data_IF_875712531279
#
_entry.id   IF_875712531279
#
_cell.length_a   1.000
_cell.length_b   1.000
_cell.length_c   1.000
_cell.angle_alpha   90.00
_cell.angle_beta   90.00
_cell.angle_gamma   90.00
#
_symmetry.space_group_name_H-M   'P 1'
#
loop_
_entity.id
_entity.type
_entity.pdbx_description
1 polymer ?
#
# COMPACT_ATOMS: atom_id res chain seq x y z
N UNK A 1 83.35 -55.48 6.90
CA UNK A 1 81.42 -54.65 6.83
C UNK A 1 81.55 -53.43 6.64
N UNK A 2 81.38 -53.03 5.34
CA UNK A 2 80.82 -51.90 4.53
C UNK A 2 79.51 -51.99 3.55
N UNK A 3 79.00 -51.03 3.74
CA UNK A 3 77.43 -50.63 3.20
C UNK A 3 76.85 -49.82 3.18
N UNK A 4 76.82 -48.55 2.36
CA UNK A 4 76.20 -48.22 1.27
C UNK A 4 74.90 -48.24 1.50
N UNK A 5 73.95 -47.26 1.65
CA UNK A 5 73.74 -46.25 0.95
C UNK A 5 72.76 -46.24 -0.69
N UNK A 6 71.54 -45.84 -1.10
CA UNK A 6 70.81 -45.66 -1.68
C UNK A 6 69.89 -44.24 -1.55
N UNK A 7 70.06 -42.89 -2.41
CA UNK A 7 68.58 -42.55 -2.63
C UNK A 7 68.85 -42.14 -4.28
N UNK A 8 67.43 -42.51 -4.82
CA UNK A 8 67.10 -41.99 -6.24
C UNK A 8 65.56 -42.48 -6.72
N UNK A 9 64.85 -41.90 -7.57
CA UNK A 9 65.32 -40.60 -8.85
C UNK A 9 64.19 -39.00 -8.66
N UNK A 10 64.88 -38.52 -9.44
CA UNK A 10 64.12 -37.04 -9.74
C UNK A 10 63.09 -37.04 -10.89
N UNK A 11 62.32 -36.74 -11.04
CA UNK A 11 61.27 -36.41 -12.43
C UNK A 11 61.80 -35.57 -13.25
N UNK A 12 62.53 -36.04 -14.63
CA UNK A 12 62.88 -35.33 -15.34
C UNK A 12 62.53 -33.78 -16.17
N UNK A 13 63.42 -33.16 -16.59
CA UNK A 13 63.21 -32.04 -17.61
C UNK A 13 62.80 -32.24 -19.50
N UNK A 14 61.80 -31.80 -19.89
CA UNK A 14 61.97 -31.64 -21.36
C UNK A 14 62.95 -31.09 -21.94
N UNK A 15 63.21 -31.63 -23.17
CA UNK A 15 64.14 -31.31 -24.31
C UNK A 15 64.51 -29.89 -24.56
N UNK A 16 65.28 -29.39 -24.85
CA UNK A 16 65.84 -28.44 -25.55
C UNK A 16 65.82 -28.12 -26.95
N UNK A 17 65.35 -27.35 -27.88
CA UNK A 17 65.52 -27.31 -29.57
C UNK A 17 65.08 -26.12 -29.70
N UNK A 18 66.19 -25.56 -30.28
CA UNK A 18 66.24 -23.64 -31.14
C UNK A 18 65.48 -23.29 -31.99
N UNK A 19 65.17 -22.32 -32.13
CA UNK A 19 64.55 -21.09 -32.94
C UNK A 19 64.05 -20.32 -32.40
N UNK A 20 64.35 -18.86 -33.01
CA UNK A 20 64.55 -18.27 -34.42
C UNK A 20 65.69 -17.21 -33.74
N UNK A 21 65.79 -16.28 -34.66
CA UNK A 21 66.79 -14.58 -34.67
C UNK A 21 65.43 -14.31 -35.19
N UNK A 22 65.64 -12.56 -33.64
CA UNK A 22 64.28 -11.85 -33.45
C UNK A 22 64.87 -10.67 -35.13
N UNK A 23 63.75 -10.12 -35.59
CA UNK A 23 63.49 -8.70 -36.26
C UNK A 23 63.56 -7.50 -35.02
N UNK A 24 63.79 -6.88 -35.32
CA UNK A 24 64.19 -5.53 -34.77
C UNK A 24 63.02 -4.76 -34.07
N UNK A 25 62.93 -4.85 -32.86
CA UNK A 25 61.80 -3.91 -32.45
C UNK A 25 61.92 -2.78 -32.75
N UNK A 26 60.50 -1.90 -33.07
CA UNK A 26 60.07 -0.48 -33.23
C UNK A 26 60.18 0.51 -32.49
N UNK A 27 60.47 2.04 -32.18
CA UNK A 27 60.79 2.49 -31.06
C UNK A 27 59.89 2.23 -30.02
N UNK A 28 59.69 2.68 -28.66
CA UNK A 28 58.93 2.38 -27.68
C UNK A 28 58.18 3.60 -27.75
N UNK A 29 56.93 3.33 -27.39
CA UNK A 29 55.68 3.96 -27.09
C UNK A 29 55.97 5.13 -26.31
N UNK A 30 55.67 6.36 -26.31
CA UNK A 30 56.24 7.10 -24.87
C UNK A 30 55.27 7.11 -23.83
N UNK A 31 55.88 7.43 -22.86
CA UNK A 31 55.93 7.39 -21.55
C UNK A 31 54.50 7.60 -20.72
N UNK A 32 54.19 6.64 -20.11
CA UNK A 32 52.71 7.33 -19.75
C UNK A 32 52.81 8.41 -18.72
N UNK A 33 51.86 9.41 -18.95
CA UNK A 33 51.73 11.01 -18.32
C UNK A 33 51.83 10.39 -16.76
N UNK A 34 52.39 10.74 -15.67
CA UNK A 34 52.09 10.72 -14.20
C UNK A 34 50.74 10.86 -13.95
N UNK A 35 50.48 10.44 -12.39
CA UNK A 35 49.21 10.66 -12.01
C UNK A 35 48.27 11.39 -11.80
N UNK A 36 47.45 11.62 -12.99
CA UNK A 36 46.65 13.20 -12.97
C UNK A 36 45.25 12.80 -11.86
N UNK A 37 45.82 14.02 -10.89
CA UNK A 37 45.33 14.71 -9.64
C UNK A 37 43.76 14.90 -10.09
N UNK A 38 42.84 14.46 -11.22
CA UNK A 38 41.59 14.45 -11.40
C UNK A 38 40.63 13.18 -11.19
N UNK A 39 41.08 11.85 -10.95
CA UNK A 39 40.52 10.95 -11.06
C UNK A 39 39.80 10.79 -9.81
N UNK A 40 40.83 11.13 -8.24
CA UNK A 40 40.50 11.03 -7.51
C UNK A 40 38.74 11.43 -6.73
N UNK A 41 38.83 12.99 -6.84
CA UNK A 41 37.47 13.36 -6.72
C UNK A 41 35.95 12.58 -7.52
N UNK A 42 36.59 12.36 -8.39
CA UNK A 42 34.90 11.44 -8.99
C UNK A 42 34.86 10.39 -8.56
N UNK A 43 35.89 9.24 -7.98
CA UNK A 43 36.54 8.20 -7.94
C UNK A 43 35.42 8.36 -6.23
N UNK A 44 36.08 8.97 -5.59
CA UNK A 44 35.49 10.21 -4.50
C UNK A 44 33.89 10.27 -4.62
N UNK A 45 33.66 11.27 -5.42
CA UNK A 45 31.79 11.93 -5.74
C UNK A 45 31.10 10.70 -5.70
N UNK A 46 31.93 9.04 -6.92
CA UNK A 46 31.25 8.37 -7.20
C UNK A 46 30.88 7.18 -5.90
N UNK A 47 31.80 6.65 -4.92
CA UNK A 47 31.67 5.98 -3.87
C UNK A 47 30.91 7.06 -3.26
N UNK A 48 30.64 8.33 -2.66
CA UNK A 48 29.90 9.09 -1.55
C UNK A 48 28.21 8.92 -2.17
N UNK A 49 28.14 8.77 -3.73
CA UNK A 49 26.83 8.43 -4.50
C UNK A 49 26.36 6.98 -3.96
N UNK A 50 27.61 6.21 -4.32
CA UNK A 50 27.23 4.80 -3.77
C UNK A 50 27.16 4.45 -2.49
N UNK A 51 27.39 5.27 -1.69
CA UNK A 51 27.16 5.00 -0.12
C UNK A 51 25.69 6.25 0.45
N UNK A 52 25.51 6.91 -0.01
CA UNK A 52 23.98 7.44 -0.26
C UNK A 52 23.17 6.79 -0.74
N UNK A 53 23.48 6.10 -1.80
CA UNK A 53 22.61 5.22 -2.80
C UNK A 53 22.55 3.72 -1.48
N UNK A 54 23.64 3.52 -1.21
CA UNK A 54 23.38 1.92 -0.20
C UNK A 54 22.89 2.68 1.00
N UNK A 55 22.81 3.64 1.38
CA UNK A 55 22.31 4.42 2.93
C UNK A 55 20.61 4.36 2.51
N UNK A 56 20.42 4.74 1.38
CA UNK A 56 18.96 4.83 0.94
C UNK A 56 18.57 3.65 0.57
N UNK A 57 19.54 2.65 0.23
CA UNK A 57 18.87 1.31 0.05
C UNK A 57 18.70 0.88 1.12
N UNK A 58 20.33 0.77 2.17
CA UNK A 58 19.40 0.11 3.29
C UNK A 58 18.51 0.48 4.34
N UNK A 59 18.36 1.86 4.66
CA UNK A 59 17.41 2.46 5.18
C UNK A 59 15.97 2.22 4.28
N UNK A 60 15.96 2.64 3.19
CA UNK A 60 14.49 1.47 2.44
C UNK A 60 14.65 -0.36 2.56
N UNK A 61 15.86 -0.77 3.29
CA UNK A 61 15.41 -2.36 2.90
C UNK A 61 15.53 -2.58 5.03
N UNK A 62 15.79 -1.39 5.41
CA UNK A 62 15.30 -1.84 7.34
C UNK A 62 14.17 -1.14 7.45
N UNK A 63 13.62 -0.19 6.80
CA UNK A 63 11.99 0.20 6.94
C UNK A 63 10.90 0.19 5.97
N UNK A 64 12.00 -0.95 4.77
CA UNK A 64 10.64 -1.46 3.91
C UNK A 64 11.78 -3.43 3.60
N UNK A 65 10.39 -3.84 3.66
CA UNK A 65 10.39 -5.19 3.74
C UNK A 65 11.51 -6.31 4.54
N UNK A 66 10.53 -6.59 5.65
CA UNK A 66 10.57 -8.44 5.44
C UNK A 66 8.95 -8.24 5.92
N UNK A 67 8.49 -8.77 4.88
CA UNK A 67 7.12 -9.74 4.86
C UNK A 67 5.95 -8.62 4.86
N UNK A 68 4.96 -8.93 3.64
CA UNK A 68 3.57 -8.06 3.73
C UNK A 68 3.31 -7.29 4.33
N UNK A 69 3.77 -5.70 4.03
CA UNK A 69 4.00 -4.54 5.15
C UNK A 69 2.72 -3.79 4.65
N UNK A 70 2.86 -2.94 5.70
CA UNK A 70 1.76 -1.56 5.41
C UNK A 70 2.59 -0.91 4.80
N UNK A 71 1.83 0.40 4.18
CA UNK A 71 2.31 1.27 3.38
C UNK A 71 2.00 2.64 3.81
N UNK A 72 2.66 3.46 3.63
CA UNK A 72 2.47 4.77 4.51
C UNK A 72 2.61 5.90 3.34
N UNK A 73 1.94 6.96 4.05
CA UNK A 73 1.85 8.35 2.91
C UNK A 73 2.59 9.60 4.27
N UNK A 74 3.28 10.40 3.17
CA UNK A 74 3.11 11.92 3.84
C UNK A 74 1.41 13.06 3.72
N UNK A 75 0.43 12.78 2.82
CA UNK A 75 -0.34 12.87 3.11
C UNK A 75 -1.55 12.32 3.06
N UNK A 76 -3.17 12.76 3.42
CA UNK A 76 -4.25 11.83 2.91
C UNK A 76 -4.20 11.53 1.23
N UNK A 77 -3.84 12.38 0.70
CA UNK A 77 -4.49 13.09 -0.70
C UNK A 77 -3.69 11.18 -1.65
N UNK A 78 -1.86 11.19 -1.02
CA UNK A 78 -0.91 10.19 -1.77
C UNK A 78 -1.27 8.61 -1.13
N UNK A 79 -2.07 8.57 0.02
CA UNK A 79 -2.47 7.61 0.57
C UNK A 79 -4.33 7.05 0.04
N UNK A 80 -5.05 7.84 -0.89
CA UNK A 80 -6.00 8.01 -1.57
C UNK A 80 -5.40 7.54 -2.63
N UNK A 81 -5.24 8.21 -3.35
CA UNK A 81 -4.34 8.09 -4.82
C UNK A 81 -3.96 6.67 -5.35
N UNK A 82 -2.83 6.09 -4.00
CA UNK A 82 -2.29 4.70 -4.18
C UNK A 82 -3.07 3.90 -4.26
N UNK A 83 -4.41 4.24 -3.14
CA UNK A 83 -5.37 2.60 -2.82
C UNK A 83 -6.28 2.69 -4.17
N UNK A 84 -6.45 4.09 -4.62
CA UNK A 84 -7.41 3.89 -5.72
C UNK A 84 -6.82 3.26 -7.20
N UNK A 85 -5.06 3.55 -7.01
CA UNK A 85 -4.47 3.34 -7.96
C UNK A 85 -4.74 1.41 -8.02
N UNK A 86 -5.06 0.98 -6.99
CA UNK A 86 -4.48 -0.73 -6.21
C UNK A 86 -6.13 -1.45 -6.88
N UNK A 87 -7.13 -0.62 -6.21
CA UNK A 87 -8.22 -1.15 -6.23
C UNK A 87 -8.63 -1.16 -8.04
N UNK A 88 -8.04 -0.14 -9.17
CA UNK A 88 -8.09 -0.02 -10.34
C UNK A 88 -8.06 -1.01 -11.22
N UNK A 89 -6.64 -1.62 -10.49
CA UNK A 89 -5.98 -3.08 -10.98
C UNK A 89 -6.65 -4.31 -10.47
N UNK A 90 -7.54 -4.25 -9.79
CA UNK A 90 -7.64 -5.20 -9.07
C UNK A 90 -6.59 -5.78 -8.19
N UNK A 91 -5.88 -4.99 -7.35
CA UNK A 91 -4.75 -5.36 -7.05
C UNK A 91 -4.73 -5.55 -5.19
N UNK A 92 -5.57 -6.39 -5.02
CA UNK A 92 -6.28 -6.73 -3.61
C UNK A 92 -5.30 -6.57 -2.59
N UNK A 93 -4.10 -7.05 -2.35
CA UNK A 93 -3.09 -6.95 -1.75
C UNK A 93 -2.33 -5.57 -1.55
N UNK A 94 -2.04 -4.94 -2.65
CA UNK A 94 -1.55 -4.17 -2.54
C UNK A 94 -2.69 -2.52 -2.07
N UNK A 95 -3.82 -2.86 -2.22
CA UNK A 95 -4.83 -1.99 -1.26
C UNK A 95 -4.46 -2.09 -0.19
N UNK A 96 -4.97 -3.29 -0.10
CA UNK A 96 -4.98 -3.81 1.55
C UNK A 96 -3.73 -3.19 1.97
N UNK A 97 -2.45 -2.96 1.93
CA UNK A 97 -1.64 -2.88 2.00
C UNK A 97 -1.58 -1.17 2.92
N UNK A 98 -2.12 0.08 1.88
CA UNK A 98 -2.74 1.14 2.84
C UNK A 98 -2.88 1.01 3.88
N UNK A 99 -3.63 -0.26 4.64
CA UNK A 99 -4.55 0.11 6.07
C UNK A 99 -3.22 -0.27 6.81
N UNK A 100 -3.13 0.38 7.65
CA UNK A 100 -2.35 0.49 9.22
C UNK A 100 -2.45 -1.45 10.03
N UNK A 101 -2.33 -1.97 8.93
CA UNK A 101 -2.67 -3.29 9.99
C UNK A 101 -1.50 -3.68 11.06
N UNK A 102 -0.86 -3.59 10.85
CA UNK A 102 0.73 -4.18 12.05
C UNK A 102 0.55 -2.68 12.92
N UNK A 103 0.81 -1.40 12.30
CA UNK A 103 0.76 -0.39 13.19
C UNK A 103 -0.62 -0.65 13.96
N UNK A 104 -1.71 -0.45 13.71
CA UNK A 104 -2.81 -0.45 14.88
C UNK A 104 -3.04 -1.93 15.57
N UNK A 105 -2.33 -3.07 15.60
CA UNK A 105 -2.43 -4.45 16.22
C UNK A 105 -1.32 -3.47 17.45
N UNK A 106 -0.34 -2.67 17.32
CA UNK A 106 0.71 -2.47 18.33
C UNK A 106 0.04 -1.42 19.34
N UNK A 107 -0.73 -0.22 18.77
CA UNK A 107 -1.33 0.40 19.54
C UNK A 107 -2.54 0.07 19.84
N UNK A 108 -3.16 -1.25 19.70
CA UNK A 108 -4.13 -1.92 20.33
C UNK A 108 -4.34 -2.20 21.75
N UNK A 109 -5.22 -1.55 22.51
CA UNK A 109 -6.04 -1.68 23.72
C UNK A 109 -7.19 -2.53 23.75
N UNK A 110 -6.59 -3.69 23.99
CA UNK A 110 -8.37 -4.34 24.23
C UNK A 110 -9.36 -3.86 25.42
N UNK A 111 -8.80 -3.24 26.37
CA UNK A 111 -9.52 -2.80 27.24
C UNK A 111 -9.85 -2.02 27.25
N UNK A 112 -9.12 -0.61 26.55
CA UNK A 112 -9.83 0.78 25.86
C UNK A 112 -10.91 0.56 24.48
N UNK A 113 -10.70 -0.88 24.03
CA UNK A 113 -11.53 -0.98 22.97
C UNK A 113 -12.95 -1.66 23.73
N UNK A 114 -12.98 -2.15 24.48
CA UNK A 114 -14.07 -3.35 25.42
C UNK A 114 -14.53 -1.79 26.30
N UNK A 115 -14.29 -1.38 26.44
CA UNK A 115 -14.80 -0.07 27.30
C UNK A 115 -15.38 1.18 26.18
N UNK A 116 -14.83 1.47 25.19
CA UNK A 116 -16.03 1.94 24.42
C UNK A 116 -16.67 1.40 23.70
N UNK A 117 -16.67 -0.01 23.61
CA UNK A 117 -17.88 -0.93 23.45
C UNK A 117 -18.71 -1.36 24.50
N UNK A 118 -18.63 -0.89 25.42
CA UNK A 118 -19.81 -1.38 26.71
C UNK A 118 -21.27 -1.23 26.43
N UNK A 119 -22.05 -1.92 26.60
CA UNK A 119 -23.37 -2.04 26.13
C UNK A 119 -23.70 -2.31 25.14
N UNK A 120 -22.87 -3.00 23.71
CA UNK A 120 -22.81 -3.30 22.96
C UNK A 120 -22.34 -4.83 22.57
N UNK A 121 -23.22 -5.36 24.01
CA UNK A 121 -22.73 -7.03 23.82
C UNK A 121 -23.62 -7.94 22.64
N UNK A 122 -22.68 -7.91 21.26
CA UNK A 122 -23.02 -8.93 20.00
C UNK A 122 -22.16 -10.07 20.82
N UNK A 123 -21.80 -11.14 21.58
CA UNK A 123 -21.33 -12.44 21.56
C UNK A 123 -21.09 -13.06 20.43
N UNK A 124 -21.58 -12.96 19.59
CA UNK A 124 -21.75 -13.64 18.35
C UNK A 124 -20.65 -12.29 16.87
N UNK A 125 -20.37 -11.42 17.81
CA UNK A 125 -20.45 -9.94 16.34
C UNK A 125 -18.68 -10.59 15.98
N UNK A 126 -18.88 -10.33 14.41
CA UNK A 126 -17.41 -9.79 14.28
C UNK A 126 -16.41 -9.12 14.50
N UNK A 127 -16.73 -8.55 15.75
CA UNK A 127 -15.69 -7.46 16.26
C UNK A 127 -14.61 -9.13 16.41
N UNK A 128 -12.66 -7.74 16.86
CA UNK A 128 -12.04 -8.44 17.13
C UNK A 128 -12.00 -9.05 18.14
N UNK A 129 -11.20 -10.35 18.44
CA UNK A 129 -10.89 -11.09 19.57
C UNK A 129 -10.47 -9.93 20.66
N UNK A 130 -11.16 -10.14 21.96
CA UNK A 130 -10.70 -9.17 23.33
C UNK A 130 -9.17 -9.95 23.53
N UNK A 131 -8.57 -10.49 22.89
CA UNK A 131 -7.25 -11.05 23.01
C UNK A 131 -5.82 -10.48 23.26
N UNK A 132 -5.26 -10.70 23.77
CA UNK A 132 -3.69 -10.22 24.00
C UNK A 132 -2.49 -10.59 23.55
N UNK A 133 -3.11 -10.49 22.36
CA UNK A 133 -1.79 -11.29 21.39
C UNK A 133 -2.00 -10.21 19.94
N UNK A 134 -1.01 -9.39 20.13
CA UNK A 134 -0.66 -8.51 18.36
C UNK A 134 -1.10 -9.56 16.93
N UNK A 135 -0.45 -10.46 17.35
CA UNK A 135 -0.78 -11.09 16.13
C UNK A 135 -2.06 -11.26 15.15
N UNK A 136 -2.64 -12.00 16.37
CA UNK A 136 -4.18 -12.15 16.00
C UNK A 136 -4.71 -10.55 15.60
N UNK A 137 -4.38 -10.07 16.13
CA UNK A 137 -5.22 -8.58 15.97
C UNK A 137 -4.48 -8.11 14.36
N UNK A 138 -3.27 -8.14 14.53
CA UNK A 138 -2.78 -7.82 12.59
C UNK A 138 -3.34 -8.56 11.58
N UNK A 139 -3.74 -10.13 11.82
CA UNK A 139 -4.62 -11.12 11.08
C UNK A 139 -5.89 -10.51 10.76
N UNK A 140 -6.64 -10.29 12.00
CA UNK A 140 -7.73 -9.45 11.56
C UNK A 140 -7.51 -8.33 11.03
N UNK A 141 -7.20 -7.27 11.40
CA UNK A 141 -6.86 -5.93 10.67
C UNK A 141 -7.07 -6.33 9.40
N UNK A 142 -5.71 -7.35 8.90
CA UNK A 142 -5.37 -7.54 7.54
C UNK A 142 -6.79 -8.20 6.79
N UNK A 143 -7.84 -8.90 7.57
CA UNK A 143 -8.73 -9.76 7.16
C UNK A 143 -9.55 -8.49 6.78
N UNK A 144 -9.85 -7.61 7.80
CA UNK A 144 -10.51 -6.45 7.59
C UNK A 144 -10.29 -5.66 6.08
N UNK A 145 -9.03 -5.11 6.32
CA UNK A 145 -8.23 -4.21 4.52
C UNK A 145 -8.60 -5.49 3.39
N UNK A 146 -7.79 -6.26 3.66
CA UNK A 146 -9.02 -7.51 2.35
C UNK A 146 -9.69 -7.32 2.07
N UNK A 147 -10.96 -7.62 2.75
CA UNK A 147 -12.24 -7.54 2.70
C UNK A 147 -13.09 -6.23 2.04
N UNK A 148 -12.50 -4.70 3.20
CA UNK A 148 -12.73 -3.34 2.30
C UNK A 148 -12.00 -3.54 0.98
N UNK A 149 -10.80 -3.64 0.60
CA UNK A 149 -10.41 -3.61 -0.59
C UNK A 149 -11.27 -4.29 -1.46
N UNK A 150 -11.53 -5.66 -1.41
CA UNK A 150 -12.03 -6.14 -1.96
C UNK A 150 -13.50 -6.32 -2.34
N UNK A 151 -14.35 -5.33 -1.80
CA UNK A 151 -16.07 -4.45 -1.82
C UNK A 151 -15.59 -3.46 -2.84
N UNK A 152 -14.46 -2.61 -2.37
CA UNK A 152 -14.34 -1.91 -3.73
C UNK A 152 -14.19 -2.44 -5.33
N UNK A 153 -13.14 -3.11 -5.00
CA UNK A 153 -12.61 -3.82 -6.44
C UNK A 153 -14.26 -4.25 -7.06
N UNK A 154 -14.90 -5.03 -6.26
CA UNK A 154 -16.51 -5.72 -6.87
C UNK A 154 -17.23 -4.50 -7.47
N UNK A 155 -17.31 -3.26 -6.48
CA UNK A 155 -18.26 -2.26 -6.90
C UNK A 155 -17.70 -2.25 -8.54
N UNK A 156 -16.42 -2.12 -8.90
CA UNK A 156 -15.51 -1.43 -10.42
C UNK A 156 -15.98 -2.50 -11.16
N UNK A 157 -16.35 -3.79 -10.60
CA UNK A 157 -16.50 -4.91 -12.04
C UNK A 157 -18.28 -5.08 -12.29
N UNK A 158 -18.62 -4.64 -11.13
CA UNK A 158 -20.19 -4.41 -11.68
C UNK A 158 -21.10 -3.45 -12.63
N UNK A 159 -21.96 -3.60 -13.60
CA UNK A 159 -22.24 -2.66 -14.34
C UNK A 159 -22.94 -1.35 -13.17
N UNK A 160 -22.14 0.09 -13.14
CA UNK A 160 -22.91 1.22 -12.46
C UNK A 160 -24.32 1.20 -12.09
N UNK A 161 -25.21 0.89 -13.18
CA UNK A 161 -26.46 1.03 -12.88
C UNK A 161 -27.64 -0.35 -12.43
N UNK A 162 -26.38 -1.30 -11.98
CA UNK A 162 -26.83 -2.66 -11.19
C UNK A 162 -26.81 -1.83 -9.95
N UNK A 163 -28.21 -2.52 -9.49
CA UNK A 163 -28.27 -2.22 -7.64
C UNK A 163 -27.83 -2.81 -7.05
N UNK A 164 -26.46 -3.40 -6.60
CA UNK A 164 -25.93 -3.47 -5.76
C UNK A 164 -26.80 -3.50 -4.22
N UNK A 165 -27.53 -4.37 -4.10
CA UNK A 165 -27.97 -4.64 -2.43
C UNK A 165 -27.39 -4.82 -0.84
N UNK A 166 -25.80 -4.39 -1.38
CA UNK A 166 -25.12 -4.26 -0.79
C UNK A 166 -25.22 -4.34 0.83
N UNK A 167 -25.55 -5.54 1.76
CA UNK A 167 -26.60 -6.06 2.63
C UNK A 167 -27.72 -6.67 2.98
N UNK A 168 -28.45 -6.85 1.70
CA UNK A 168 -28.76 -8.25 1.25
C UNK A 168 -27.35 -9.31 1.26
N UNK A 169 -26.68 -10.37 2.02
CA UNK A 169 -26.83 -11.33 0.89
C UNK A 169 -27.66 -11.45 -0.51
N UNK A 170 -27.59 -10.74 -1.37
CA UNK A 170 -28.05 -11.01 -2.57
C UNK A 170 -27.02 -12.01 -3.13
N UNK A 171 -27.36 -13.70 -2.13
CA UNK A 171 -27.77 -14.90 -3.31
C UNK A 171 -28.68 -14.33 -4.12
N UNK A 172 -27.94 -14.37 -5.00
CA UNK A 172 -28.89 -14.38 -6.20
C UNK A 172 -30.17 -15.49 -5.91
N UNK A 173 -31.57 -14.66 -6.46
CA UNK A 173 -32.36 -15.56 -5.64
C UNK A 173 -31.95 -17.08 -6.46
N UNK A 174 -31.79 -17.84 -5.53
CA UNK A 174 -30.58 -18.94 -5.99
C UNK A 174 -31.09 -20.06 -6.70
N UNK A 175 -32.94 -19.87 -7.27
CA UNK A 175 -33.27 -21.05 -7.87
C UNK A 175 -33.25 -21.36 -9.35
N UNK A 176 -32.60 -19.69 -10.06
CA UNK A 176 -33.20 -19.40 -11.60
C UNK A 176 -32.06 -18.92 -12.10
N UNK A 177 -31.24 -18.85 -11.51
CA UNK A 177 -30.06 -17.86 -11.85
C UNK A 177 -28.49 -18.76 -12.01
N UNK A 178 -28.10 -19.10 -13.46
CA UNK A 178 -26.77 -20.05 -13.57
C UNK A 178 -25.77 -19.50 -13.10
N UNK A 179 -24.26 -20.24 -12.67
CA UNK A 179 -23.21 -19.62 -12.44
C UNK A 179 -22.69 -18.52 -13.37
N UNK A 180 -22.93 -18.98 -14.58
CA UNK A 180 -22.50 -17.98 -15.51
C UNK A 180 -23.06 -16.88 -15.74
N UNK A 181 -24.09 -16.75 -15.20
CA UNK A 181 -25.52 -15.82 -15.51
C UNK A 181 -24.70 -14.39 -14.06
N UNK A 182 -24.18 -15.52 -13.60
CA UNK A 182 -23.12 -14.60 -12.07
C UNK A 182 -22.32 -13.44 -12.36
N UNK A 183 -21.39 -14.83 -13.08
CA UNK A 183 -20.19 -14.53 -12.91
C UNK A 183 -20.04 -13.90 -14.54
N UNK A 184 -21.10 -13.52 -15.55
CA UNK A 184 -21.24 -12.10 -16.71
C UNK A 184 -21.50 -11.03 -16.19
N UNK A 185 -21.73 -11.09 -15.03
CA UNK A 185 -22.36 -9.55 -13.50
C UNK A 185 -20.75 -8.61 -14.23
N UNK A 186 -19.49 -10.11 -13.32
CA UNK A 186 -18.68 -9.00 -13.58
C UNK A 186 -17.52 -9.00 -14.44
N UNK A 187 -17.17 -7.63 -14.93
CA UNK A 187 -16.64 -7.45 -16.03
C UNK A 187 -14.81 -7.02 -15.81
N UNK A 188 -13.86 -8.06 -15.82
CA UNK A 188 -12.51 -7.85 -15.41
C UNK A 188 -11.84 -6.89 -16.27
N UNK A 189 -12.07 -6.41 -17.89
CA UNK A 189 -11.80 -6.03 -18.30
C UNK A 189 -11.83 -3.83 -18.06
N UNK A 190 -12.52 -3.78 -16.63
CA UNK A 190 -12.78 -2.40 -15.95
C UNK A 190 -11.40 -2.09 -14.76
N UNK A 191 -10.93 -3.52 -14.33
CA UNK A 191 -9.64 -3.56 -13.69
C UNK A 191 -8.46 -3.66 -14.36
N UNK A 192 -8.24 -2.36 -15.37
CA UNK A 192 -7.04 -2.27 -16.22
C UNK A 192 -6.46 -0.89 -15.53
N UNK A 193 -6.96 -0.60 -14.92
CA UNK A 193 -5.67 1.01 -14.02
C UNK A 193 -6.35 1.63 -14.73
N UNK A 194 -7.08 2.48 -15.46
CA UNK A 194 -7.68 3.65 -15.76
C UNK A 194 -8.75 3.86 -14.65
N UNK A 195 -8.95 3.58 -13.65
CA UNK A 195 -9.74 3.97 -12.47
C UNK A 195 -8.28 5.16 -11.76
N UNK A 196 -8.61 6.68 -12.11
CA UNK A 196 -7.66 7.93 -11.55
C UNK A 196 -8.72 8.66 -10.33
N UNK A 197 -8.07 9.59 -9.69
CA UNK A 197 -8.42 10.38 -8.96
C UNK A 197 -8.66 11.80 -10.05
N UNK A 198 -9.67 12.18 -9.98
CA UNK A 198 -9.67 13.58 -10.53
C UNK A 198 -9.97 14.61 -9.53
N UNK A 199 -10.51 14.27 -8.04
CA UNK A 199 -10.32 15.83 -7.07
C UNK A 199 -10.54 15.20 -5.73
N UNK A 200 -9.60 15.52 -5.15
CA UNK A 200 -9.74 15.19 -3.51
C UNK A 200 -9.98 16.27 -2.96
N UNK A 201 -10.85 16.27 -1.66
CA UNK A 201 -11.35 17.15 -0.38
C UNK A 201 -10.90 16.23 0.71
N UNK A 202 -10.05 16.67 1.67
CA UNK A 202 -9.66 16.39 2.83
C UNK A 202 -10.71 17.47 3.69
N UNK A 203 -11.04 16.37 4.81
CA UNK A 203 -11.94 16.74 5.64
C UNK A 203 -11.66 17.72 6.73
N UNK A 204 -11.46 18.70 7.08
CA UNK A 204 -10.78 19.96 7.75
C UNK A 204 -11.71 19.63 9.08
N UNK A 205 -13.08 20.32 9.26
CA UNK A 205 -14.22 19.96 9.94
C UNK A 205 -15.24 19.21 9.82
N UNK A 206 -15.63 18.08 10.67
CA UNK A 206 -17.22 18.12 10.65
C UNK A 206 -18.20 18.23 11.62
N UNK A 207 -19.09 18.25 11.31
CA UNK A 207 -20.31 18.52 12.52
C UNK A 207 -19.95 17.92 14.21
N UNK A 208 -20.37 18.17 14.75
CA UNK A 208 -19.84 18.03 16.41
C UNK A 208 -20.07 16.54 16.78
N UNK A 209 -21.54 15.78 16.39
CA UNK A 209 -21.52 14.41 16.02
C UNK A 209 -20.83 13.98 15.67
N UNK A 210 -20.54 13.81 14.40
CA UNK A 210 -19.39 12.95 13.81
C UNK A 210 -18.02 13.48 14.35
N UNK A 211 -17.54 14.61 14.96
CA UNK A 211 -16.14 14.72 14.81
C UNK A 211 -16.59 14.28 16.50
N UNK A 212 -17.22 14.11 17.54
CA UNK A 212 -17.40 13.00 18.57
C UNK A 212 -16.99 11.77 17.76
N UNK A 213 -17.13 11.06 17.18
CA UNK A 213 -17.08 9.68 16.74
C UNK A 213 -15.52 9.18 16.20
N UNK A 214 -14.96 10.04 15.43
CA UNK A 214 -13.89 10.34 15.29
C UNK A 214 -12.84 10.63 16.21
N UNK A 215 -13.12 11.34 16.77
CA UNK A 215 -12.40 11.40 18.43
C UNK A 215 -12.34 10.09 19.37
N UNK A 216 -13.35 9.92 18.95
CA UNK A 216 -13.51 8.40 19.93
C UNK A 216 -12.73 7.17 19.71
N UNK A 217 -13.20 7.31 18.01
CA UNK A 217 -12.19 6.07 17.04
C UNK A 217 -10.59 6.32 17.38
N UNK A 218 -9.87 8.05 17.37
CA UNK A 218 -8.62 8.38 17.84
C UNK A 218 -7.97 8.15 18.59
N UNK A 219 -9.02 8.33 19.73
CA UNK A 219 -8.43 7.43 21.58
C UNK A 219 -8.59 6.14 21.55
N UNK A 220 -9.48 5.28 20.95
CA UNK A 220 -9.80 4.21 20.72
C UNK A 220 -8.15 3.04 20.43
N UNK A 221 -7.48 4.19 19.40
CA UNK A 221 -6.76 3.32 18.47
C UNK A 221 -5.40 3.71 18.58
N UNK A 222 -5.56 4.83 19.86
CA UNK A 222 -4.33 5.32 20.12
C UNK A 222 -3.36 6.52 18.42
N UNK A 223 -4.29 6.78 17.53
CA UNK A 223 -3.92 7.33 16.93
C UNK A 223 -3.88 9.05 16.53
N UNK A 224 -2.79 9.64 16.38
CA UNK A 224 -2.47 11.10 16.31
C UNK A 224 -4.16 12.33 15.90
N UNK A 225 -4.29 11.45 14.51
CA UNK A 225 -5.21 12.34 13.76
C UNK A 225 -5.95 10.80 12.79
N UNK A 226 -7.21 11.60 13.01
CA UNK A 226 -8.41 10.49 11.98
C UNK A 226 -8.99 11.64 11.44
N UNK A 227 -9.21 11.47 10.22
CA UNK A 227 -10.45 12.32 9.37
C UNK A 227 -10.70 11.64 8.17
N UNK A 228 -11.94 12.62 7.11
CA UNK A 228 -12.42 11.85 6.48
C UNK A 228 -11.71 12.71 4.75
N UNK A 229 -11.82 11.27 3.88
CA UNK A 229 -11.16 11.86 2.33
C UNK A 229 -12.49 12.03 1.59
N UNK A 230 -13.06 12.82 1.12
CA UNK A 230 -13.92 12.58 -0.25
C UNK A 230 -12.91 12.90 -1.71
N UNK A 231 -13.42 11.67 -2.55
CA UNK A 231 -12.40 12.01 -3.64
C UNK A 231 -13.49 11.84 -5.03
N UNK A 232 -13.85 12.48 -6.11
CA UNK A 232 -14.37 12.17 -7.19
C UNK A 232 -12.66 11.50 -8.28
N UNK A 233 -13.38 10.02 -8.76
CA UNK A 233 -12.90 9.43 -9.79
C UNK A 233 -13.29 9.23 -10.95
N UNK A 234 -12.08 9.14 -11.85
CA UNK A 234 -12.42 8.85 -13.26
C UNK A 234 -12.92 7.34 -13.38
N UNK A 235 -13.65 6.77 -13.90
CA UNK A 235 -13.82 5.24 -14.40
C UNK A 235 -14.20 5.40 -15.85
N UNK A 236 -13.23 3.85 -16.27
CA UNK A 236 -14.75 3.63 -17.63
C UNK A 236 -15.71 3.55 -17.57
N UNK A 237 -16.65 3.51 -16.50
CA UNK A 237 -17.92 3.71 -16.22
C UNK A 237 -18.96 4.56 -16.07
N UNK A 238 -17.95 6.00 -15.77
CA UNK A 238 -17.98 7.00 -15.64
C UNK A 238 -17.79 7.54 -14.22
N UNK A 239 -17.96 8.72 -13.50
CA UNK A 239 -17.88 9.08 -12.43
C UNK A 239 -18.15 8.02 -10.75
N UNK A 240 -17.07 8.26 -10.20
CA UNK A 240 -17.76 7.49 -8.78
C UNK A 240 -17.11 8.64 -7.58
N UNK A 241 -17.90 8.24 -6.68
CA UNK A 241 -17.40 9.02 -5.41
C UNK A 241 -16.59 7.99 -4.38
N UNK A 242 -15.62 7.89 -4.13
CA UNK A 242 -15.25 7.61 -2.59
C UNK A 242 -14.84 8.29 -1.42
N UNK A 243 -15.16 8.01 -0.59
CA UNK A 243 -15.68 8.81 0.88
C UNK A 243 -14.66 7.32 1.83
N UNK A 244 -13.34 8.32 2.33
CA UNK A 244 -12.93 6.93 3.39
C UNK A 244 -12.38 7.56 4.41
N UNK A 245 -12.24 6.74 5.47
CA UNK A 245 -11.48 7.57 6.44
C UNK A 245 -9.94 7.84 6.32
N UNK A 246 -9.03 8.39 6.77
CA UNK A 246 -7.66 8.28 6.81
C UNK A 246 -7.30 8.19 8.14
N UNK A 247 -6.28 8.12 8.51
CA UNK A 247 -5.97 7.56 10.18
C UNK A 247 -3.96 7.80 9.67
N UNK A 248 -3.58 8.52 11.20
CA UNK A 248 -2.33 8.94 11.01
C UNK A 248 -1.86 8.62 12.39
N UNK A 249 -0.18 7.86 12.53
CA UNK A 249 0.55 7.46 13.25
C UNK A 249 1.92 7.82 12.97
N UNK A 250 2.36 8.14 13.61
CA UNK A 250 4.05 8.51 13.61
C UNK A 250 4.21 9.33 12.63
N UNK A 251 3.50 10.76 12.41
CA UNK A 251 3.39 11.50 11.71
C UNK A 251 3.23 11.11 10.20
N UNK A 252 2.60 9.69 9.44
CA UNK A 252 1.95 9.64 8.26
C UNK A 252 0.93 8.77 8.30
N UNK A 253 0.30 8.67 7.13
CA UNK A 253 -1.31 8.15 6.99
C UNK A 253 -1.43 7.32 6.16
N UNK A 254 -2.56 6.59 6.49
CA UNK A 254 -2.52 5.40 6.11
C UNK A 254 -4.41 5.40 5.65
N UNK A 255 -4.78 4.27 5.13
CA UNK A 255 -6.66 3.98 4.29
C UNK A 255 -6.93 3.58 5.91
N UNK A 256 -7.57 4.11 6.13
CA UNK A 256 -8.54 3.54 7.71
C UNK A 256 -9.85 2.54 7.44
N UNK A 257 -9.92 1.55 7.77
CA UNK A 257 -11.10 0.67 7.32
C UNK A 257 -12.34 1.30 8.05
N UNK A 258 -12.44 2.09 8.88
CA UNK A 258 -13.77 2.83 9.12
C UNK A 258 -14.70 3.71 7.52
N UNK A 259 -15.45 3.30 8.23
CA UNK A 259 -16.70 4.19 6.95
C UNK A 259 -16.61 5.16 7.16
N UNK A 260 -16.80 6.06 6.64
CA UNK A 260 -17.06 7.75 5.98
C UNK A 260 -18.31 8.09 6.93
N UNK A 261 -18.08 9.07 7.89
CA UNK A 261 -19.66 9.02 8.31
C UNK A 261 -20.45 10.14 7.54
N UNK A 262 -19.64 11.42 6.91
CA UNK A 262 -20.25 11.93 5.94
C UNK A 262 -21.24 11.04 4.54
N UNK A 263 -20.69 10.36 4.11
CA UNK A 263 -21.07 9.12 3.06
C UNK A 263 -22.38 8.55 3.69
N UNK A 264 -21.99 8.13 4.94
CA UNK A 264 -23.20 7.49 5.87
C UNK A 264 -24.34 8.06 5.99
N UNK A 265 -24.27 9.81 6.51
CA UNK A 265 -24.99 10.40 6.55
C UNK A 265 -26.15 10.81 5.51
N UNK A 266 -25.41 10.77 4.33
CA UNK A 266 -26.05 11.24 2.87
C UNK A 266 -26.96 10.23 2.34
N UNK A 267 -26.42 8.89 2.12
CA UNK A 267 -26.93 7.88 1.40
C UNK A 267 -27.34 7.04 2.39
N UNK A 268 -27.71 6.86 3.73
CA UNK A 268 -28.48 6.30 4.51
C UNK A 268 -27.90 4.70 4.61
N UNK A 269 -27.48 4.18 3.45
CA UNK A 269 -27.33 2.70 2.94
C UNK A 269 -25.36 2.81 4.02
N UNK A 270 -25.00 1.55 4.87
CA UNK A 270 -24.41 1.52 5.21
C UNK A 270 -22.81 1.59 4.69
N UNK A 271 -22.73 0.97 3.34
CA UNK A 271 -21.77 0.54 2.67
C UNK A 271 -21.96 1.59 0.92
N UNK A 272 -22.19 2.61 0.99
CA UNK A 272 -22.19 3.68 -0.26
C UNK A 272 -20.86 4.86 0.17
N UNK A 273 -19.71 4.26 0.40
CA UNK A 273 -18.40 4.44 0.71
C UNK A 273 -17.79 4.64 -0.42
N UNK A 274 -17.89 4.14 -1.33
CA UNK A 274 -17.57 3.88 -2.94
C UNK A 274 -18.74 3.46 -3.74
N UNK A 275 -19.29 4.50 -4.77
CA UNK A 275 -20.64 4.62 -5.82
C UNK A 275 -20.34 5.43 -6.85
N UNK A 276 -21.12 5.14 -7.57
CA UNK A 276 -21.28 5.53 -9.14
C UNK A 276 -21.93 6.97 -8.71
N UNK A 277 -21.48 7.86 -9.69
CA UNK A 277 -22.63 9.13 -9.25
C UNK A 277 -22.73 9.96 -10.72
N UNK A 278 -23.53 10.63 -11.02
CA UNK A 278 -23.91 11.49 -12.03
C UNK A 278 -23.07 12.39 -12.28
N UNK A 279 -22.36 13.14 -13.26
CA UNK A 279 -22.14 14.80 -13.40
C UNK A 279 -22.54 15.80 -12.92
N UNK A 280 -21.90 16.41 -12.26
CA UNK A 280 -22.13 17.26 -11.17
C UNK A 280 -22.77 16.75 -9.36
N UNK A 281 -22.94 16.10 -9.32
CA UNK A 281 -22.96 15.17 -8.00
C UNK A 281 -22.36 15.66 -7.42
N UNK A 282 -20.69 15.25 -7.43
CA UNK A 282 -19.92 15.66 -6.79
C UNK A 282 -19.80 16.74 -5.85
N UNK A 283 -20.09 18.01 -7.01
CA UNK A 283 -19.88 19.45 -6.54
C UNK A 283 -21.30 19.73 -5.25
N UNK A 284 -22.30 19.04 -5.85
CA UNK A 284 -23.43 19.25 -4.82
C UNK A 284 -23.15 18.19 -3.48
N UNK A 285 -22.97 17.07 -3.28
CA UNK A 285 -22.67 16.52 -2.43
C UNK A 285 -21.45 17.62 -1.62
N UNK A 286 -20.36 18.08 -2.34
CA UNK A 286 -19.69 19.09 -1.39
C UNK A 286 -20.33 20.38 -0.50
N UNK A 287 -20.82 20.91 -1.93
CA UNK A 287 -21.61 22.19 -1.50
C UNK A 287 -22.62 21.92 -0.07
N UNK A 288 -23.73 20.61 -0.34
CA UNK A 288 -24.52 20.23 0.87
C UNK A 288 -23.89 20.11 2.18
N UNK A 289 -22.73 19.49 2.23
CA UNK A 289 -21.96 19.35 3.49
C UNK A 289 -21.35 20.81 3.87
N UNK A 290 -21.09 21.42 2.84
CA UNK A 290 -20.80 23.00 3.61
C UNK A 290 -21.89 23.55 3.53
N UNK A 291 -22.56 23.84 3.15
CA UNK A 291 -23.94 23.94 4.05
C UNK A 291 -24.85 23.11 5.30
N UNK A 292 -23.98 22.25 5.43
CA UNK A 292 -23.97 21.51 6.54
C UNK A 292 -22.76 21.48 7.97
N UNK A 293 -22.20 22.66 7.60
CA UNK A 293 -20.88 23.06 8.70
C UNK A 293 -19.54 22.29 8.55
N UNK A 294 -19.90 21.20 7.27
CA UNK A 294 -18.36 20.53 6.95
C UNK A 294 -17.74 21.46 6.51
N UNK A 295 -16.48 21.16 6.63
CA UNK A 295 -15.02 22.69 5.76
C UNK A 295 -14.21 21.31 5.62
N UNK A 296 -13.85 21.50 4.28
CA UNK A 296 -12.50 20.92 3.48
C UNK A 296 -11.22 21.49 4.00
N UNK A 297 -10.26 21.17 3.76
CA UNK A 297 -8.59 21.95 3.04
C UNK A 297 -8.73 22.31 2.01
N UNK A 298 -7.66 23.34 1.92
CA UNK A 298 -8.04 24.09 0.73
C UNK A 298 -7.04 24.22 -0.13
#
# INVERSE_FOLDING_TARGET
>A
MSAMQQPYPQPGRPPYTPAAAQPPFPPGPPTPPGPRRRGLGIVAGVLTLALLASIGLNAWLFLGNRGGGETSFATPQEAVEFYVSAIGRGDLDKGASAYPTTTLARHHDPKRYLDAKQGTKTPYGVGPLPVDDPRVWEQQMRATAIWSTGEHIKILLVDRDEKLDVGAETRPDSKDQSTEEILAKYDRSRLDGSTTVEEVKVVRTLQPQFQSRLNEWRAQTGAEQVTEVVAKLSTKQGPFLLAVQVIRFDGRWFINSGRSLLALSQYQKALQTFAPIEEGEFEKAISDWESGGVTFES
#
